data_IF_248426439361
#
_entry.id   IF_248426439361
#
_cell.length_a   1.000
_cell.length_b   1.000
_cell.length_c   1.000
_cell.angle_alpha   90.00
_cell.angle_beta   90.00
_cell.angle_gamma   90.00
#
_symmetry.space_group_name_H-M   'P 1'
#
loop_
_entity.id
_entity.type
_entity.pdbx_description
1 polymer ?
#
# COMPACT_ATOMS: atom_id res chain seq x y z
N UNK A 1 -13.10 -15.16 6.37
CA UNK A 1 -12.54 -14.98 7.56
C UNK A 1 -11.36 -14.06 7.27
N UNK A 2 -11.33 -12.54 8.07
CA UNK A 2 -10.95 -11.22 7.48
C UNK A 2 -9.18 -11.07 8.19
N UNK A 3 -8.18 -11.16 7.08
CA UNK A 3 -7.08 -10.45 7.28
C UNK A 3 -6.72 -8.87 7.75
N UNK A 4 -5.89 -8.71 8.93
CA UNK A 4 -6.15 -7.22 9.28
C UNK A 4 -4.98 -6.59 9.23
N UNK A 5 -5.63 -5.57 8.25
CA UNK A 5 -4.25 -4.51 7.84
C UNK A 5 -4.18 -3.08 9.04
N UNK A 6 -5.11 -3.54 10.42
CA UNK A 6 -5.25 -3.06 11.21
C UNK A 6 -4.93 -4.03 12.10
N UNK A 7 -3.94 -3.80 13.28
CA UNK A 7 -3.70 -4.36 14.29
C UNK A 7 -4.25 -5.20 14.97
N UNK A 8 -4.22 -6.26 15.13
CA UNK A 8 -5.02 -7.79 15.60
C UNK A 8 -5.03 -7.01 17.43
N UNK A 9 -6.15 -7.59 18.06
CA UNK A 9 -6.60 -7.73 19.62
C UNK A 9 -5.44 -8.57 20.01
N UNK A 10 -4.59 -9.11 21.18
CA UNK A 10 -4.33 -10.07 21.48
C UNK A 10 -4.62 -11.04 21.74
N UNK A 11 -4.31 -12.53 21.71
CA UNK A 11 -4.78 -14.14 22.38
C UNK A 11 -2.89 -14.73 22.50
N UNK A 12 -2.63 -14.65 23.79
CA UNK A 12 -1.78 -15.03 23.51
C UNK A 12 -1.05 -16.43 23.53
N UNK A 13 0.34 -16.48 23.72
CA UNK A 13 1.24 -17.94 23.96
C UNK A 13 3.12 -17.62 23.95
N UNK A 14 3.39 -17.62 24.76
CA UNK A 14 4.69 -18.00 25.23
C UNK A 14 5.71 -17.86 23.90
N UNK A 15 6.90 -16.88 24.62
CA UNK A 15 8.22 -16.87 23.91
C UNK A 15 9.19 -18.29 24.44
N UNK A 16 10.22 -17.89 23.45
CA UNK A 16 11.47 -18.53 24.02
C UNK A 16 12.02 -18.61 22.47
N UNK A 17 13.71 -18.64 22.72
CA UNK A 17 14.01 -17.50 22.10
C UNK A 17 15.81 -18.43 20.69
N UNK A 18 15.37 -17.58 19.81
CA UNK A 18 17.14 -17.66 18.94
C UNK A 18 17.89 -16.75 19.02
N UNK A 19 18.77 -16.65 19.87
CA UNK A 19 20.28 -15.66 19.66
C UNK A 19 20.53 -16.29 18.09
N UNK A 20 21.28 -14.62 17.86
CA UNK A 20 22.06 -15.02 16.68
C UNK A 20 22.65 -13.05 16.75
N UNK A 21 24.14 -13.07 16.81
CA UNK A 21 24.81 -12.01 16.86
C UNK A 21 25.01 -11.60 15.58
N UNK A 22 25.88 -10.19 15.32
CA UNK A 22 26.38 -9.32 14.44
C UNK A 22 26.34 -8.66 13.37
N UNK A 23 26.51 -7.61 13.28
CA UNK A 23 26.40 -6.01 13.44
C UNK A 23 26.30 -4.91 12.23
N UNK A 24 25.59 -3.53 12.57
CA UNK A 24 25.66 -2.57 12.02
C UNK A 24 25.12 -2.01 10.78
N UNK A 25 24.54 -1.02 10.72
CA UNK A 25 23.98 -0.27 10.10
C UNK A 25 22.84 0.86 9.33
N UNK A 26 22.83 1.54 10.91
CA UNK A 26 21.49 2.59 10.64
C UNK A 26 20.34 2.36 9.72
N UNK A 27 19.15 1.71 10.77
CA UNK A 27 18.25 1.70 9.84
C UNK A 27 16.87 2.82 10.53
N UNK A 28 16.71 4.01 9.78
CA UNK A 28 15.86 4.62 10.36
C UNK A 28 14.23 4.00 9.76
N UNK A 29 13.70 2.85 10.59
CA UNK A 29 12.69 2.49 10.46
C UNK A 29 11.42 2.97 10.95
N UNK A 30 10.29 3.89 10.17
CA UNK A 30 9.46 3.94 10.80
C UNK A 30 8.47 3.12 10.79
N UNK A 31 8.39 2.51 12.40
CA UNK A 31 6.81 1.93 12.07
C UNK A 31 5.54 1.91 11.82
N UNK A 32 5.01 1.56 11.53
CA UNK A 32 3.43 1.58 11.15
C UNK A 32 2.64 1.91 12.40
N UNK A 33 1.62 2.51 11.77
CA UNK A 33 0.54 3.22 13.49
C UNK A 33 0.51 2.19 13.95
N UNK A 34 1.19 1.91 15.19
CA UNK A 34 -0.14 1.03 16.41
C UNK A 34 -1.04 1.67 16.92
N UNK A 35 -1.98 0.72 17.57
CA UNK A 35 -3.03 0.86 17.83
C UNK A 35 -2.54 1.92 18.91
N UNK A 36 -3.56 2.82 20.02
CA UNK A 36 -3.27 3.55 21.17
C UNK A 36 -3.52 2.33 21.77
N UNK A 37 -2.41 1.61 22.74
CA UNK A 37 -2.09 1.21 24.25
C UNK A 37 -1.64 1.23 25.24
N UNK A 38 -2.58 2.20 26.43
CA UNK A 38 -2.17 2.58 27.54
C UNK A 38 -1.33 2.43 28.00
N UNK A 39 -1.69 0.81 28.42
CA UNK A 39 -1.42 -0.39 29.05
C UNK A 39 0.76 -0.83 28.69
N UNK A 40 0.72 -0.96 27.20
CA UNK A 40 2.19 -1.01 26.69
C UNK A 40 2.77 0.27 26.79
N UNK A 41 2.08 1.14 26.73
CA UNK A 41 2.81 2.89 26.81
C UNK A 41 3.07 2.91 28.39
N UNK A 42 2.19 2.71 29.39
CA UNK A 42 3.14 2.68 30.67
C UNK A 42 4.05 1.73 31.09
N UNK A 43 4.17 0.79 30.41
CA UNK A 43 5.14 -0.48 30.79
C UNK A 43 6.25 0.04 30.12
N UNK A 44 6.66 0.45 28.74
CA UNK A 44 7.41 1.39 28.54
C UNK A 44 7.87 2.95 29.06
N UNK A 45 7.07 3.36 29.42
CA UNK A 45 7.68 4.42 30.46
C UNK A 45 8.03 4.13 31.94
N UNK A 46 7.84 3.04 31.95
CA UNK A 46 8.68 2.19 33.46
C UNK A 46 9.59 1.58 33.27
N UNK A 47 9.92 0.91 32.41
CA UNK A 47 11.10 0.28 31.77
C UNK A 47 12.40 1.49 31.40
N UNK A 48 11.86 3.01 30.55
CA UNK A 48 12.64 3.90 30.53
C UNK A 48 13.19 4.69 31.86
N UNK A 49 12.38 4.00 32.75
CA UNK A 49 12.80 4.97 34.25
C UNK A 49 13.85 4.23 34.96
N UNK A 50 13.67 2.52 34.85
CA UNK A 50 14.19 1.68 35.54
C UNK A 50 15.66 1.19 34.91
N UNK A 51 15.36 0.98 33.88
CA UNK A 51 16.41 0.55 32.95
C UNK A 51 16.89 0.81 31.57
N UNK A 52 17.16 2.15 31.49
CA UNK A 52 17.49 2.67 30.26
C UNK A 52 18.28 2.02 28.80
N UNK A 53 19.38 1.49 29.85
CA UNK A 53 19.89 1.05 28.54
C UNK A 53 18.94 -0.57 28.07
N UNK A 54 18.27 -1.02 28.47
CA UNK A 54 17.42 -1.95 27.75
C UNK A 54 16.22 -1.12 27.12
N UNK A 55 15.96 -0.10 27.45
CA UNK A 55 14.91 0.97 26.47
C UNK A 55 15.50 1.27 25.54
N UNK A 56 16.82 1.80 25.06
CA UNK A 56 17.62 1.91 24.09
C UNK A 56 17.97 0.95 23.13
N UNK A 57 18.35 0.20 24.11
CA UNK A 57 18.47 -1.93 23.03
C UNK A 57 17.67 -2.83 22.36
N UNK A 58 16.38 -2.64 22.83
CA UNK A 58 15.39 -2.96 22.17
C UNK A 58 14.56 -1.89 21.49
N UNK A 59 14.92 -0.54 21.30
CA UNK A 59 14.17 0.17 20.57
C UNK A 59 13.35 0.68 21.25
N UNK A 60 12.79 0.69 22.31
CA UNK A 60 11.37 0.73 22.87
C UNK A 60 10.62 2.69 22.63
N UNK A 61 12.09 3.49 22.05
CA UNK A 61 11.92 4.79 22.18
C UNK A 61 10.90 4.93 20.38
N UNK A 62 10.99 4.09 19.86
CA UNK A 62 10.52 3.87 18.37
C UNK A 62 8.92 3.35 18.87
N UNK A 63 8.48 2.21 19.48
CA UNK A 63 7.58 1.64 19.88
C UNK A 63 6.70 2.77 20.51
N UNK A 64 7.32 3.57 21.68
CA UNK A 64 6.84 4.95 22.51
C UNK A 64 6.32 5.42 21.68
N UNK A 65 6.98 6.60 20.56
CA UNK A 65 6.66 7.15 19.36
C UNK A 65 5.35 6.86 18.59
N UNK A 66 5.41 5.77 18.57
CA UNK A 66 3.88 5.09 17.29
C UNK A 66 3.31 5.50 18.53
N UNK A 67 3.11 4.82 20.00
CA UNK A 67 2.06 4.92 20.57
C UNK A 67 1.42 6.13 21.06
N UNK A 68 2.39 7.21 21.47
CA UNK A 68 2.22 8.71 21.36
C UNK A 68 1.36 8.93 19.86
N UNK A 69 1.95 9.29 19.02
CA UNK A 69 1.24 9.27 17.66
C UNK A 69 -0.03 9.05 17.66
N UNK A 70 -0.59 7.65 18.14
CA UNK A 70 -1.73 6.95 17.57
C UNK A 70 -2.61 7.09 19.01
N UNK A 71 -2.06 7.42 19.94
CA UNK A 71 -3.02 8.69 20.57
C UNK A 71 -3.45 10.02 20.39
N UNK A 72 -2.27 10.52 19.81
CA UNK A 72 -2.79 12.02 19.27
C UNK A 72 -3.87 12.02 17.26
N UNK A 73 -3.46 10.78 16.83
CA UNK A 73 -4.69 10.10 15.66
C UNK A 73 -6.03 9.55 16.49
N UNK A 74 -6.10 9.29 17.64
CA UNK A 74 -7.31 8.69 18.61
C UNK A 74 -8.06 10.30 18.49
N UNK A 75 -7.37 11.08 19.18
CA UNK A 75 -7.66 12.46 19.53
C UNK A 75 -7.93 13.63 18.57
N UNK A 76 -7.61 13.28 17.43
CA UNK A 76 -7.06 14.13 16.43
C UNK A 76 -7.26 13.17 15.00
N UNK A 77 -7.97 12.48 14.74
CA UNK A 77 -7.72 11.79 13.23
C UNK A 77 -6.87 12.61 12.38
N UNK A 78 -6.77 14.08 12.02
CA UNK A 78 -6.15 14.33 11.39
C UNK A 78 -4.59 14.79 11.09
N UNK A 79 -4.07 14.27 12.94
CA UNK A 79 -3.37 14.55 13.37
C UNK A 79 -2.09 13.36 12.60
N UNK A 80 -2.59 12.23 12.20
CA UNK A 80 -1.51 11.21 11.46
C UNK A 80 -1.08 11.11 10.21
N UNK A 81 -0.33 10.45 9.93
CA UNK A 81 -0.25 10.59 8.24
C UNK A 81 -0.51 9.33 7.83
N UNK A 82 -1.68 9.48 7.10
CA UNK A 82 -2.35 7.77 6.39
C UNK A 82 -1.44 7.42 5.27
N UNK A 83 -0.58 8.32 4.77
CA UNK A 83 0.41 7.75 3.29
C UNK A 83 2.16 7.90 4.39
N UNK A 84 2.07 7.51 5.42
CA UNK A 84 3.71 7.25 5.92
C UNK A 84 4.04 5.94 5.53
N UNK A 85 4.97 5.85 4.76
CA UNK A 85 5.68 4.97 4.40
C UNK A 85 5.61 3.28 5.51
N UNK A 86 5.44 2.28 5.40
CA UNK A 86 5.51 1.18 6.10
C UNK A 86 6.83 0.61 5.76
N UNK A 87 7.51 0.15 6.88
CA UNK A 87 8.62 -0.51 7.22
C UNK A 87 8.74 -1.60 6.28
N UNK A 88 10.22 -2.38 5.77
CA UNK A 88 9.59 -3.08 4.75
C UNK A 88 9.54 -4.23 5.75
N UNK A 89 10.32 -4.81 6.76
CA UNK A 89 9.65 -6.00 7.49
C UNK A 89 8.47 -6.26 7.81
N UNK A 90 7.98 -5.25 8.38
CA UNK A 90 6.25 -5.25 8.47
C UNK A 90 5.31 -5.20 7.16
N UNK A 91 5.87 -4.72 5.94
CA UNK A 91 5.09 -4.84 5.00
C UNK A 91 5.22 -6.07 4.31
N UNK A 92 6.46 -6.80 4.74
CA UNK A 92 6.88 -7.87 3.85
C UNK A 92 5.80 -9.37 5.21
N UNK A 93 5.94 -9.24 6.11
CA UNK A 93 5.08 -10.04 6.79
C UNK A 93 3.74 -9.99 7.02
N UNK A 94 3.12 -8.67 6.51
CA UNK A 94 1.74 -8.88 6.11
C UNK A 94 1.57 -9.11 4.73
N UNK A 95 2.64 -8.85 3.73
CA UNK A 95 1.96 -9.13 2.03
C UNK A 95 2.31 -10.76 2.01
N UNK A 96 3.08 -11.18 3.19
CA UNK A 96 3.53 -13.45 3.53
C UNK A 96 2.27 -14.02 4.10
N UNK A 97 1.03 -12.71 4.74
CA UNK A 97 -0.13 -13.52 5.08
C UNK A 97 -0.91 -13.88 4.06
N UNK A 98 -0.76 -13.75 2.86
CA UNK A 98 -1.43 -13.84 1.60
C UNK A 98 -0.74 -15.59 0.58
N UNK A 99 -0.86 -16.05 0.28
CA UNK A 99 -0.28 -16.43 -1.28
C UNK A 99 0.06 -15.67 -2.04
N UNK A 100 -0.95 -15.36 -2.51
CA UNK A 100 -0.56 -13.76 -3.32
C UNK A 100 0.92 -13.18 -2.94
N UNK A 101 0.40 -12.73 -1.89
CA UNK A 101 1.84 -11.73 -1.57
C UNK A 101 3.11 -12.46 -0.95
N UNK A 102 2.78 -13.83 -0.81
CA UNK A 102 4.12 -14.66 -0.45
C UNK A 102 4.54 -14.74 -2.11
N UNK A 103 4.20 -15.27 -2.71
CA UNK A 103 4.60 -15.05 -4.18
C UNK A 103 5.46 -13.57 -4.89
N UNK A 104 4.76 -12.68 -4.44
CA UNK A 104 4.80 -11.41 -4.71
C UNK A 104 6.48 -10.74 -4.02
N UNK A 105 6.33 -11.20 -2.96
CA UNK A 105 7.40 -11.01 -1.96
C UNK A 105 8.50 -11.41 -2.66
N UNK A 106 8.39 -12.71 -3.38
CA UNK A 106 9.82 -14.00 -3.72
C UNK A 106 10.19 -13.25 -4.88
N UNK A 107 9.12 -12.78 -5.81
CA UNK A 107 9.63 -12.27 -7.40
C UNK A 107 9.95 -11.17 -7.12
N UNK A 108 10.04 -10.12 -5.83
CA UNK A 108 10.41 -9.06 -5.93
C UNK A 108 12.12 -9.08 -5.45
N UNK A 109 12.52 -10.17 -4.47
CA UNK A 109 13.76 -10.28 -3.82
C UNK A 109 14.59 -10.87 -5.18
N UNK A 110 13.54 -11.35 -6.10
CA UNK A 110 14.77 -11.83 -7.27
C UNK A 110 14.81 -11.10 -8.55
N UNK A 111 13.76 -9.72 -8.43
CA UNK A 111 14.10 -8.40 -9.44
C UNK A 111 14.91 -7.37 -8.99
N UNK A 112 15.47 -7.95 -7.91
CA UNK A 112 16.33 -6.64 -7.32
C UNK A 112 16.00 -5.81 -5.96
N UNK A 113 15.23 -6.76 -5.07
CA UNK A 113 15.44 -6.49 -4.01
C UNK A 113 14.04 -6.33 -3.52
N UNK A 114 12.99 -6.27 -2.45
CA UNK A 114 11.90 -6.38 -1.71
C UNK A 114 11.82 -4.76 -1.63
N UNK A 115 12.68 -4.55 -1.00
CA UNK A 115 12.85 -3.32 -0.25
C UNK A 115 12.78 -2.07 -1.28
N UNK A 116 13.76 -1.67 -2.53
CA UNK A 116 13.61 -1.03 -3.72
C UNK A 116 12.07 -1.09 -4.22
N UNK A 117 11.58 -1.62 -4.69
CA UNK A 117 9.95 -2.72 -5.04
C UNK A 117 8.95 -1.51 -4.29
N UNK A 118 9.52 -1.80 -2.85
CA UNK A 118 8.25 -1.43 -2.06
C UNK A 118 8.49 0.40 -1.58
N UNK A 119 9.66 0.75 -1.74
CA UNK A 119 9.81 2.04 -1.89
C UNK A 119 9.29 3.05 -2.55
N UNK A 120 9.36 2.53 -4.14
CA UNK A 120 8.96 3.00 -5.14
C UNK A 120 6.99 2.85 -5.07
N UNK A 121 6.16 1.75 -4.80
CA UNK A 121 5.09 1.75 -4.55
C UNK A 121 4.81 2.71 -3.71
N UNK A 122 5.24 2.47 -2.49
CA UNK A 122 4.51 3.57 -1.36
C UNK A 122 4.82 4.74 -1.91
N UNK A 123 5.50 5.32 -2.77
CA UNK A 123 5.85 6.79 -3.10
C UNK A 123 4.67 6.56 -3.99
N UNK A 124 4.16 6.16 -4.97
CA UNK A 124 3.45 6.18 -5.99
C UNK A 124 1.94 6.23 -5.60
N UNK A 125 1.67 5.13 -4.68
CA UNK A 125 0.21 5.06 -3.83
C UNK A 125 0.12 6.36 -3.18
N UNK A 126 1.43 6.34 -2.31
CA UNK A 126 0.71 8.29 -1.55
C UNK A 126 0.95 8.95 -1.87
N UNK A 127 1.54 9.19 -3.45
CA UNK A 127 1.21 10.40 -4.23
C UNK A 127 -0.37 10.07 -4.57
N UNK A 128 -0.76 9.62 -4.91
CA UNK A 128 -1.89 9.43 -5.24
C UNK A 128 -3.22 9.27 -4.68
N UNK A 129 -2.81 9.19 -3.16
CA UNK A 129 -3.89 9.35 -1.54
C UNK A 129 -3.28 10.13 -1.33
N UNK A 130 -2.19 11.12 -0.98
CA UNK A 130 -2.32 12.74 -0.83
C UNK A 130 -2.95 13.77 -1.84
N UNK A 131 -3.31 13.65 -2.62
CA UNK A 131 -3.92 14.44 -3.78
C UNK A 131 -5.19 14.44 -3.27
N UNK A 132 -5.82 13.41 -2.82
CA UNK A 132 -6.80 13.03 -2.43
C UNK A 132 -8.11 13.99 -1.67
N UNK A 133 -6.85 14.72 -0.71
CA UNK A 133 -7.28 15.75 0.23
C UNK A 133 -6.68 16.07 1.35
N UNK A 134 -7.48 15.86 2.70
CA UNK A 134 -6.69 15.77 4.17
C UNK A 134 -7.20 14.26 4.76
N UNK A 135 -5.52 14.61 5.54
CA UNK A 135 -5.45 12.71 6.62
C UNK A 135 -7.01 11.97 6.42
N UNK A 136 -7.88 12.70 7.04
CA UNK A 136 -9.29 12.40 7.19
C UNK A 136 -10.03 11.63 5.96
N UNK A 137 -9.94 12.29 4.85
CA UNK A 137 -10.62 11.44 3.28
C UNK A 137 -9.43 10.28 2.80
N UNK A 138 -8.08 10.70 2.97
CA UNK A 138 -7.33 9.65 2.77
C UNK A 138 -7.71 8.22 3.26
N UNK A 139 -7.95 8.71 4.90
CA UNK A 139 -8.17 7.42 5.47
C UNK A 139 -9.22 6.68 5.18
N UNK A 140 -10.66 7.08 5.36
CA UNK A 140 -11.75 6.32 4.56
C UNK A 140 -11.34 5.81 3.30
N UNK A 141 -10.83 6.38 2.46
CA UNK A 141 -10.17 6.20 1.19
C UNK A 141 -9.75 4.29 1.42
N UNK A 142 -8.09 4.55 1.75
CA UNK A 142 -7.59 3.65 2.48
C UNK A 142 -8.35 2.59 3.30
N UNK A 143 -9.19 3.00 3.99
CA UNK A 143 -10.17 1.93 4.87
C UNK A 143 -11.31 1.26 3.93
N UNK A 144 -12.07 1.54 2.78
CA UNK A 144 -12.66 1.28 1.85
C UNK A 144 -12.04 0.58 0.66
N UNK A 145 -11.13 1.26 0.24
CA UNK A 145 -9.95 0.26 -0.30
C UNK A 145 -9.94 -1.35 0.23
N UNK A 146 -9.20 -1.36 1.49
CA UNK A 146 -8.71 -2.94 2.01
C UNK A 146 -10.59 -3.46 2.53
N UNK A 147 -11.33 -2.69 2.62
CA UNK A 147 -12.66 -3.54 2.92
C UNK A 147 -13.63 -4.22 1.25
N UNK A 148 -13.05 -3.31 0.41
CA UNK A 148 -14.00 -3.23 -0.70
C UNK A 148 -13.08 -4.30 -1.74
N UNK A 149 -11.86 -4.36 -2.04
CA UNK A 149 -10.87 -4.70 -2.78
C UNK A 149 -10.20 -6.54 -2.10
N UNK A 150 -10.26 -7.33 -3.08
CA UNK A 150 -9.75 -8.51 -2.78
C UNK A 150 -8.04 -8.41 -2.31
N UNK A 151 -8.08 -8.95 -1.75
CA UNK A 151 -6.65 -9.88 -1.59
C UNK A 151 -5.64 -9.67 -2.59
N UNK A 152 -6.36 -10.72 -3.24
CA UNK A 152 -5.30 -10.93 -4.98
C UNK A 152 -5.33 -9.51 -5.79
N UNK A 153 -6.81 -8.61 -5.64
CA UNK A 153 -6.54 -7.68 -6.56
C UNK A 153 -5.62 -6.78 -6.20
N UNK A 154 -5.52 -5.88 -4.30
CA UNK A 154 -4.81 -5.31 -3.98
C UNK A 154 -3.04 -5.57 -4.14
N UNK A 155 -2.76 -7.43 -4.15
CA UNK A 155 -1.30 -7.84 -5.16
C UNK A 155 -1.18 -7.41 -6.05
N UNK A 156 -2.38 -7.53 -6.96
CA UNK A 156 -2.01 -7.10 -8.56
C UNK A 156 -1.56 -5.67 -8.97
N UNK A 157 -2.43 -5.22 -8.11
CA UNK A 157 -2.11 -3.65 -8.03
C UNK A 157 -1.06 -3.22 -7.28
N UNK A 158 -0.31 -3.70 -6.33
CA UNK A 158 0.87 -3.38 -5.92
C UNK A 158 1.85 -3.55 -7.22
N UNK A 159 1.88 -5.00 -7.36
CA UNK A 159 2.65 -5.40 -8.39
C UNK A 159 2.63 -4.60 -9.77
N UNK A 160 1.42 -4.53 -10.25
CA UNK A 160 1.77 -3.32 -11.31
C UNK A 160 2.57 -2.18 -11.67
N UNK A 161 2.08 -1.43 -10.26
CA UNK A 161 2.76 -0.59 -9.91
C UNK A 161 4.43 -0.15 -10.03
N UNK A 162 4.45 -1.43 -8.89
CA UNK A 162 6.11 -2.05 -9.04
C UNK A 162 6.85 -2.04 -10.02
N UNK A 163 6.23 -3.24 -10.84
CA UNK A 163 6.48 -3.38 -12.64
C UNK A 163 7.24 -2.42 -13.76
N UNK A 164 6.88 -0.94 -13.38
CA UNK A 164 7.29 0.15 -14.14
C UNK A 164 6.94 0.50 -15.49
N UNK A 165 7.39 1.00 -16.32
CA UNK A 165 7.19 1.08 -17.91
C UNK A 165 6.63 -0.42 -18.28
N UNK A 166 5.48 -0.62 -19.23
CA UNK A 166 5.48 -1.17 -19.98
C UNK A 166 6.81 -1.21 -21.36
N UNK A 167 6.81 -2.84 -21.97
CA UNK A 167 7.85 -2.58 -22.88
C UNK A 167 7.06 -2.62 -23.88
N UNK A 168 7.20 -2.42 -25.49
CA UNK A 168 6.33 -2.04 -26.81
C UNK A 168 4.59 -2.86 -26.69
N UNK A 169 3.95 -1.78 -26.37
CA UNK A 169 2.31 -2.09 -26.45
C UNK A 169 2.06 -1.54 -28.05
N UNK A 170 1.38 -2.57 -28.98
CA UNK A 170 0.50 -2.07 -30.15
C UNK A 170 -0.37 -0.61 -30.03
N UNK A 171 -0.41 0.17 -30.98
CA UNK A 171 -0.95 0.84 -30.30
C UNK A 171 -2.52 0.91 -30.32
N UNK A 172 -3.47 1.25 -29.15
CA UNK A 172 -4.42 1.04 -28.95
C UNK A 172 -5.59 1.42 -30.97
N UNK A 173 -6.42 0.33 -31.06
CA UNK A 173 -7.24 0.51 -32.35
C UNK A 173 -8.03 2.05 -32.31
N UNK A 174 -8.52 2.29 -32.81
CA UNK A 174 -9.74 3.71 -32.81
C UNK A 174 -10.71 3.03 -31.79
N UNK A 175 -11.49 1.41 -32.17
CA UNK A 175 -12.26 1.40 -31.35
C UNK A 175 -12.83 1.07 -29.81
N UNK A 176 -11.01 1.13 -29.43
CA UNK A 176 -10.54 0.89 -27.80
C UNK A 176 -10.20 2.14 -27.56
N UNK A 177 -9.83 3.36 -28.31
CA UNK A 177 -9.79 4.54 -28.05
C UNK A 177 -11.72 5.14 -27.64
N UNK A 178 -12.38 4.80 -28.87
CA UNK A 178 -14.23 5.48 -28.59
C UNK A 178 -14.65 4.34 -26.87
N UNK A 179 -14.33 3.11 -27.07
CA UNK A 179 -14.43 2.82 -25.70
C UNK A 179 -14.00 3.46 -24.76
N UNK A 180 -12.99 3.91 -24.16
CA UNK A 180 -12.42 3.76 -22.98
C UNK A 180 -12.76 5.91 -23.23
N UNK A 181 -12.83 6.21 -24.13
CA UNK A 181 -13.72 7.98 -23.91
C UNK A 181 -15.30 7.55 -23.66
N UNK A 182 -15.77 6.58 -23.74
CA UNK A 182 -17.27 6.91 -23.35
C UNK A 182 -17.54 7.29 -21.84
N UNK A 183 -16.39 6.66 -20.96
CA UNK A 183 -16.10 7.08 -19.47
C UNK A 183 -16.06 8.64 -18.77
N UNK A 184 -16.24 9.64 -18.34
CA UNK A 184 -15.81 10.67 -17.78
C UNK A 184 -14.63 10.73 -17.52
N UNK A 185 -13.73 10.12 -16.83
CA UNK A 185 -13.06 9.94 -17.07
C UNK A 185 -11.56 10.05 -18.13
N UNK A 186 -12.37 8.83 -19.06
CA UNK A 186 -11.37 8.63 -20.33
C UNK A 186 -11.78 9.78 -21.31
N UNK A 187 -13.08 11.04 -21.22
CA UNK A 187 -13.32 12.09 -22.47
C UNK A 187 -12.13 12.82 -21.88
N UNK A 188 -11.61 12.65 -20.55
CA UNK A 188 -10.96 14.02 -20.09
C UNK A 188 -9.69 13.75 -20.41
N UNK A 189 -9.26 12.43 -20.11
CA UNK A 189 -7.67 12.07 -20.24
C UNK A 189 -7.56 12.12 -21.70
N UNK A 190 -8.59 11.82 -22.68
CA UNK A 190 -8.35 11.66 -24.23
C UNK A 190 -8.00 13.22 -24.80
N UNK A 191 -8.83 14.03 -24.15
CA UNK A 191 -8.42 15.79 -24.61
C UNK A 191 -7.02 16.02 -24.40
N UNK A 192 -7.05 15.86 -23.04
CA UNK A 192 -5.27 15.60 -21.99
C UNK A 192 -4.19 15.43 -22.91
N UNK A 193 -3.92 14.09 -23.02
CA UNK A 193 -3.05 13.33 -23.91
C UNK A 193 -3.32 13.72 -25.58
N UNK A 194 -4.04 14.15 -26.15
CA UNK A 194 -4.26 14.63 -27.24
C UNK A 194 -3.19 13.32 -28.66
N UNK A 195 -2.51 13.50 -29.06
CA UNK A 195 -1.52 12.25 -29.87
C UNK A 195 -1.50 11.29 -29.57
N UNK A 196 -1.09 11.06 -27.84
CA UNK A 196 -0.30 10.03 -27.21
C UNK A 196 -1.63 9.14 -27.07
N UNK A 197 -2.82 9.49 -27.56
CA UNK A 197 -3.66 8.55 -26.45
C UNK A 197 -4.06 7.35 -27.15
N UNK A 198 -3.77 6.90 -28.62
CA UNK A 198 -3.41 5.35 -28.37
C UNK A 198 -2.54 4.63 -28.10
N UNK A 199 -1.11 5.06 -27.54
CA UNK A 199 -0.20 4.37 -26.89
C UNK A 199 -0.64 4.40 -25.54
N UNK A 200 -1.37 5.55 -24.77
CA UNK A 200 -1.62 5.78 -23.29
C UNK A 200 -2.83 4.57 -22.95
N UNK A 201 -3.83 4.51 -24.08
CA UNK A 201 -4.77 3.37 -23.94
C UNK A 201 -4.39 2.54 -24.36
N UNK A 202 -3.79 2.05 -24.90
CA UNK A 202 -2.78 0.47 -25.31
C UNK A 202 -2.06 -0.02 -24.27
N UNK A 203 -1.34 0.63 -23.20
CA UNK A 203 -0.85 0.84 -21.66
C UNK A 203 -1.77 0.08 -20.95
N UNK A 204 -2.59 1.17 -20.44
CA UNK A 204 -3.68 0.93 -19.50
C UNK A 204 -4.50 -0.26 -19.96
N UNK A 205 -4.21 -0.80 -20.96
CA UNK A 205 -5.66 -1.65 -21.41
C UNK A 205 -4.29 -3.45 -21.29
N UNK A 206 -3.33 -3.13 -21.46
CA UNK A 206 -2.35 -4.49 -21.32
C UNK A 206 -1.92 -4.52 -20.21
N UNK A 207 -1.91 -3.33 -19.02
CA UNK A 207 -2.16 -3.30 -18.12
C UNK A 207 -2.73 -4.01 -16.68
N UNK A 208 -4.53 -3.55 -17.72
CA UNK A 208 -5.47 -3.97 -17.41
C UNK A 208 -5.35 -5.71 -17.01
N UNK A 209 -5.27 -6.33 -18.61
CA UNK A 209 -5.21 -7.88 -19.08
C UNK A 209 -4.24 -8.29 -18.11
N UNK A 210 -3.25 -8.29 -17.97
CA UNK A 210 -2.12 -8.61 -16.99
C UNK A 210 -2.60 -8.99 -15.40
N UNK A 211 -3.55 -7.63 -14.89
CA UNK A 211 -3.83 -7.96 -13.13
C UNK A 211 -5.13 -8.55 -13.62
N UNK A 212 -6.10 -9.06 -14.33
CA UNK A 212 -6.99 -9.51 -14.60
C UNK A 212 -6.62 -11.32 -14.58
N UNK A 213 -5.61 -11.37 -15.68
CA UNK A 213 -5.12 -12.80 -15.84
C UNK A 213 -4.30 -13.42 -14.24
N UNK A 214 -4.15 -12.91 -13.73
CA UNK A 214 -3.57 -12.73 -12.02
C UNK A 214 -4.65 -13.19 -10.77
N UNK A 215 -5.80 -12.86 -11.18
CA UNK A 215 -7.04 -12.97 -11.16
C UNK A 215 -7.73 -14.04 -11.07
N UNK A 216 -8.59 -14.60 -10.07
CA UNK A 216 -9.51 -15.73 -10.48
C UNK A 216 -11.04 -14.13 -10.90
N UNK A 217 -11.89 -14.81 -11.42
CA UNK A 217 -13.15 -14.01 -12.15
C UNK A 217 -13.70 -13.17 -11.17
N UNK A 218 -14.25 -14.09 -9.80
CA UNK A 218 -14.82 -13.23 -9.28
C UNK A 218 -13.94 -11.80 -7.99
N UNK A 219 -12.69 -12.34 -7.93
CA UNK A 219 -11.88 -11.46 -7.71
C UNK A 219 -11.65 -10.13 -8.78
N UNK A 220 -11.73 -10.43 -9.93
CA UNK A 220 -11.71 -9.42 -11.04
C UNK A 220 -12.84 -8.86 -11.34
N UNK A 221 -14.15 -9.12 -11.03
CA UNK A 221 -15.27 -8.52 -10.85
C UNK A 221 -15.67 -7.54 -9.86
N UNK A 222 -15.12 -7.94 -8.39
CA UNK A 222 -15.46 -7.18 -7.45
C UNK A 222 -14.15 -6.01 -7.39
N UNK A 223 -12.63 -6.35 -8.07
CA UNK A 223 -12.09 -5.61 -8.21
C UNK A 223 -12.54 -4.31 -9.68
N UNK A 224 -13.31 -4.51 -10.25
CA UNK A 224 -14.01 -3.77 -11.50
C UNK A 224 -14.73 -2.72 -11.00
N UNK A 225 -15.88 -3.54 -10.34
CA UNK A 225 -17.05 -2.76 -9.64
C UNK A 225 -16.64 -2.02 -8.70
N UNK A 226 -15.97 -2.17 -7.35
CA UNK A 226 -15.09 -0.91 -6.58
C UNK A 226 -14.51 -0.13 -7.94
N UNK A 227 -13.54 -0.36 -8.75
CA UNK A 227 -13.23 0.73 -9.11
C UNK A 227 -13.96 1.44 -10.12
N UNK A 228 -14.95 1.26 -10.47
CA UNK A 228 -16.25 1.77 -11.41
C UNK A 228 -17.07 2.89 -10.23
N UNK A 229 -16.96 2.57 -9.22
CA UNK A 229 -17.65 3.55 -8.08
C UNK A 229 -16.73 4.84 -7.99
N UNK A 230 -15.43 4.79 -8.11
CA UNK A 230 -14.28 5.69 -7.57
C UNK A 230 -15.20 7.09 -8.55
N UNK A 231 -14.78 8.21 -7.81
CA UNK A 231 -15.17 9.22 -8.34
C UNK A 231 -13.59 9.82 -9.26
N UNK A 232 -14.44 10.64 -10.57
CA UNK A 232 -13.85 10.60 -11.66
C UNK A 232 -12.33 11.09 -11.62
N UNK A 233 -12.11 12.13 -10.41
CA UNK A 233 -10.79 13.00 -10.38
C UNK A 233 -9.94 11.71 -9.92
N UNK A 234 -10.18 10.61 -9.11
CA UNK A 234 -9.21 9.53 -8.37
C UNK A 234 -9.35 8.96 -9.66
N UNK A 235 -9.96 8.00 -10.44
CA UNK A 235 -10.02 7.37 -11.66
C UNK A 235 -8.95 8.13 -12.71
N UNK A 236 -8.83 8.96 -12.87
CA UNK A 236 -8.21 9.93 -13.59
C UNK A 236 -6.52 10.00 -13.23
N UNK A 237 -5.99 10.00 -11.88
CA UNK A 237 -4.88 10.05 -11.33
C UNK A 237 -4.52 8.55 -11.49
N UNK A 238 -5.23 7.51 -11.01
CA UNK A 238 -4.62 5.96 -10.93
C UNK A 238 -4.59 6.35 -12.67
N UNK A 239 -5.39 6.41 -13.42
CA UNK A 239 -4.79 6.24 -14.88
C UNK A 239 -3.42 6.87 -15.33
N UNK A 240 -3.48 8.09 -15.06
CA UNK A 240 -2.12 8.90 -16.03
C UNK A 240 -0.94 8.25 -14.81
N UNK A 241 -0.70 7.59 -13.31
CA UNK A 241 0.07 6.31 -13.21
C UNK A 241 0.35 5.61 -13.91
N UNK A 242 -0.78 4.51 -14.05
CA UNK A 242 -0.62 3.78 -14.95
C UNK A 242 0.08 3.70 -16.23
N UNK A 243 -0.82 4.92 -16.86
CA UNK A 243 -0.20 5.33 -18.31
C UNK A 243 1.24 5.52 -18.64
N UNK A 244 1.90 6.21 -17.34
CA UNK A 244 3.30 6.24 -17.47
C UNK A 244 3.58 7.81 -17.51
#
# INVERSE_FOLDING_TARGET
>A
MSNELTVPQNSGAVAEPATSDLPGGVEQGGFASLPANSARKAEIEAIMRSDFARYEDEGLDKEYRALLQAEIEAVNPDAGTPTAPTPADNARTLLCSSQAGQKLVYEWERMGGFRTHLANVQKDIGAIVRDLGNNRVQRVFLERFNRSVPVAAEVALIDEIASGALGYVAQATQGEIDLFKTTPAGKLLAQEWGTYVPEKVATLRARAARMTERMDEDDAADFWDWFSELETPVIMKIYRRMAG
#
